data_IF_209193977156
#
_entry.id   IF_209193977156
#
_cell.length_a   1.000
_cell.length_b   1.000
_cell.length_c   1.000
_cell.angle_alpha   90.00
_cell.angle_beta   90.00
_cell.angle_gamma   90.00
#
_symmetry.space_group_name_H-M   'P 1'
#
loop_
_entity.id
_entity.type
_entity.pdbx_description
1 polymer ?
#
# COMPACT_ATOMS: atom_id res chain seq x y z
N UNK A 1 -11.76 -7.02 6.79
CA UNK A 1 -11.69 -5.53 5.36
C UNK A 1 -10.64 -5.51 4.90
N UNK A 2 -10.40 -6.47 3.40
CA UNK A 2 -9.28 -6.25 2.85
C UNK A 2 -8.59 -4.44 2.67
N UNK A 3 -7.24 -4.27 2.98
CA UNK A 3 -7.19 -3.27 2.69
C UNK A 3 -6.59 -3.22 1.12
N UNK A 4 -6.94 -2.11 0.55
CA UNK A 4 -6.42 -2.04 -1.02
C UNK A 4 -5.00 -0.84 -0.86
N UNK A 5 -4.10 -1.23 -1.56
CA UNK A 5 -2.94 -0.48 -1.26
C UNK A 5 -2.40 0.21 -2.80
N UNK A 6 -2.69 1.51 -3.11
CA UNK A 6 -2.57 2.51 -4.16
C UNK A 6 -1.17 3.06 -4.12
N UNK A 7 -0.58 3.00 -4.71
CA UNK A 7 0.70 3.70 -5.55
C UNK A 7 0.40 4.52 -6.88
N UNK A 8 1.39 5.70 -6.54
CA UNK A 8 1.25 6.51 -8.18
C UNK A 8 2.79 6.39 -8.58
N UNK A 9 3.00 6.22 -9.52
CA UNK A 9 3.94 6.24 -10.75
C UNK A 9 4.07 7.76 -10.75
N UNK A 10 5.63 7.58 -11.04
CA UNK A 10 6.29 8.58 -11.41
C UNK A 10 5.69 8.98 -13.14
N UNK A 11 5.62 10.11 -13.27
CA UNK A 11 5.62 10.93 -14.73
C UNK A 11 6.27 10.60 -15.71
N UNK A 12 7.73 10.02 -15.89
CA UNK A 12 8.70 9.38 -16.39
C UNK A 12 8.27 7.63 -17.28
N UNK A 13 7.61 6.88 -16.90
CA UNK A 13 7.11 6.01 -16.86
C UNK A 13 6.62 6.05 -18.40
N UNK A 14 7.35 4.93 -19.45
CA UNK A 14 6.95 4.54 -21.39
C UNK A 14 6.55 3.80 -20.85
N UNK A 15 6.55 2.62 -20.26
CA UNK A 15 5.89 1.06 -20.59
C UNK A 15 5.59 1.15 -18.81
N UNK A 16 4.08 -0.03 -19.09
CA UNK A 16 3.91 -0.40 -18.04
C UNK A 16 4.72 -1.66 -16.99
N UNK A 17 5.71 -2.06 -17.84
CA UNK A 17 6.68 -3.05 -17.61
C UNK A 17 7.73 -2.37 -17.00
N UNK A 18 7.78 -0.97 -17.27
CA UNK A 18 9.08 -0.48 -16.45
C UNK A 18 8.91 0.02 -14.85
N UNK A 19 8.04 -0.27 -14.42
CA UNK A 19 7.36 0.24 -13.33
C UNK A 19 7.07 -1.77 -12.56
N UNK A 20 7.62 -2.69 -13.01
CA UNK A 20 7.69 -3.82 -12.59
C UNK A 20 9.13 -4.26 -12.31
N UNK A 21 9.81 -4.16 -11.23
CA UNK A 21 10.90 -4.91 -10.86
C UNK A 21 11.38 -6.56 -11.52
N UNK A 22 10.04 -7.04 -11.34
CA UNK A 22 10.19 -8.81 -11.39
C UNK A 22 10.37 -9.36 -12.80
N UNK A 23 11.32 -10.25 -13.25
CA UNK A 23 11.48 -9.93 -14.56
C UNK A 23 10.80 -11.50 -15.15
N UNK A 24 10.29 -12.16 -14.06
CA UNK A 24 9.51 -13.43 -14.47
C UNK A 24 8.17 -13.01 -14.34
N UNK A 25 7.45 -11.82 -14.15
CA UNK A 25 6.30 -11.59 -13.59
C UNK A 25 5.13 -11.91 -14.69
N UNK A 26 4.64 -12.83 -14.86
CA UNK A 26 3.55 -12.73 -15.56
C UNK A 26 2.27 -11.78 -15.91
N UNK A 27 2.11 -11.42 -17.15
CA UNK A 27 1.49 -9.73 -17.69
C UNK A 27 0.06 -10.68 -18.58
N UNK A 28 -0.99 -9.60 -18.21
CA UNK A 28 -1.98 -9.80 -18.49
C UNK A 28 -2.69 -8.58 -18.48
N UNK A 29 -3.61 -8.45 -19.82
CA UNK A 29 -4.08 -7.23 -20.03
C UNK A 29 -5.69 -7.61 -19.31
N UNK A 30 -6.01 -6.22 -18.70
CA UNK A 30 -7.36 -6.27 -18.60
C UNK A 30 -8.02 -5.11 -19.44
N UNK A 31 -9.32 -5.94 -20.19
CA UNK A 31 -9.84 -5.58 -20.93
C UNK A 31 -11.57 -5.16 -20.61
N UNK A 32 -12.39 -4.75 -20.88
CA UNK A 32 -13.62 -4.70 -20.98
C UNK A 32 -14.55 -4.06 -22.05
N UNK A 33 -14.56 -5.21 -22.81
CA UNK A 33 -15.32 -5.03 -24.11
C UNK A 33 -13.89 -4.37 -24.89
N UNK A 34 -14.44 -3.43 -25.71
CA UNK A 34 -12.91 -2.54 -26.53
C UNK A 34 -12.37 -1.61 -25.60
N UNK A 35 -12.62 -1.61 -24.74
CA UNK A 35 -11.80 -0.46 -23.74
C UNK A 35 -10.34 -1.46 -22.88
N UNK A 36 -9.24 -0.32 -22.93
CA UNK A 36 -8.49 -1.19 -21.72
C UNK A 36 -8.39 -0.17 -20.81
N UNK A 37 -8.28 -1.33 -19.46
CA UNK A 37 -8.68 -0.57 -18.27
C UNK A 37 -6.95 -0.62 -17.97
N UNK A 38 -6.08 -1.52 -17.80
CA UNK A 38 -4.70 -1.70 -17.84
C UNK A 38 -4.28 -3.04 -17.32
N UNK A 39 -3.46 -2.99 -16.71
CA UNK A 39 -2.30 -4.64 -17.10
C UNK A 39 -1.75 -4.71 -15.81
N UNK A 40 -2.40 -6.05 -15.25
CA UNK A 40 -1.91 -7.48 -14.28
C UNK A 40 -0.62 -7.60 -14.68
N UNK A 41 -0.04 -7.49 -13.83
CA UNK A 41 1.67 -8.13 -13.39
C UNK A 41 1.34 -9.36 -12.01
N UNK A 42 1.55 -10.66 -12.63
CA UNK A 42 1.37 -11.60 -11.15
C UNK A 42 3.20 -12.11 -11.04
N UNK A 43 3.88 -11.90 -9.59
CA UNK A 43 4.83 -12.93 -9.80
C UNK A 43 4.29 -14.76 -9.35
N UNK A 44 5.01 -15.06 -10.26
CA UNK A 44 5.32 -16.61 -10.08
C UNK A 44 5.47 -16.85 -8.68
N UNK A 45 5.29 -17.80 -7.95
CA UNK A 45 6.34 -17.86 -6.52
C UNK A 45 5.89 -19.53 -6.39
N UNK A 46 7.20 -19.75 -5.75
CA UNK A 46 7.25 -21.24 -5.71
C UNK A 46 6.54 -21.75 -4.38
N UNK A 47 5.78 -23.04 -3.90
CA UNK A 47 5.27 -23.19 -3.19
C UNK A 47 6.41 -23.73 -2.38
N UNK A 48 6.25 -23.35 -0.96
CA UNK A 48 7.57 -23.46 0.28
C UNK A 48 6.67 -24.16 1.03
N UNK A 49 7.87 -24.60 2.14
CA UNK A 49 7.39 -24.64 3.97
C UNK A 49 7.66 -24.07 4.35
N UNK A 50 6.75 -23.31 5.58
CA UNK A 50 6.66 -22.43 6.50
C UNK A 50 7.80 -22.21 6.81
N UNK A 51 8.82 -21.07 7.17
CA UNK A 51 9.71 -20.91 8.02
C UNK A 51 9.86 -21.64 9.02
N UNK A 52 8.85 -21.57 10.16
CA UNK A 52 8.41 -21.66 11.32
C UNK A 52 8.27 -23.73 11.52
N UNK A 53 8.12 -24.34 10.14
CA UNK A 53 8.48 -25.76 10.15
C UNK A 53 9.39 -26.39 10.44
N UNK A 54 10.45 -25.48 10.76
CA UNK A 54 11.74 -25.97 11.18
C UNK A 54 12.17 -26.29 12.34
N UNK A 55 11.54 -25.37 12.95
CA UNK A 55 11.52 -25.71 14.30
C UNK A 55 10.99 -26.85 14.90
N UNK A 56 10.12 -27.66 14.61
CA UNK A 56 9.63 -28.81 14.75
C UNK A 56 10.70 -30.19 14.10
N UNK A 57 11.22 -30.10 13.59
CA UNK A 57 12.31 -30.77 12.59
C UNK A 57 12.61 -31.70 13.85
N UNK A 58 12.74 -33.02 13.83
CA UNK A 58 12.67 -34.27 15.17
C UNK A 58 12.01 -33.82 16.24
N UNK A 59 11.04 -33.38 16.37
CA UNK A 59 9.72 -33.52 17.04
C UNK A 59 8.24 -34.25 16.58
N UNK A 60 8.26 -33.61 15.07
CA UNK A 60 7.09 -34.35 14.04
C UNK A 60 7.90 -35.10 13.25
N UNK A 61 7.44 -35.96 12.82
CA UNK A 61 8.36 -37.14 11.73
C UNK A 61 7.60 -36.86 10.40
N UNK A 62 6.77 -36.22 10.19
CA UNK A 62 6.39 -35.63 8.60
C UNK A 62 5.94 -33.85 8.70
N UNK A 63 7.02 -33.92 8.43
CA UNK A 63 6.98 -31.98 8.50
C UNK A 63 6.36 -31.45 7.30
N UNK A 64 5.53 -32.38 6.24
CA UNK A 64 4.70 -32.35 5.62
C UNK A 64 3.31 -31.91 5.66
N UNK A 65 2.81 -32.50 6.58
CA UNK A 65 1.21 -31.98 7.58
C UNK A 65 1.28 -30.69 7.74
N UNK A 66 2.01 -30.12 8.22
CA UNK A 66 2.38 -28.39 8.49
C UNK A 66 1.92 -27.47 7.07
N UNK A 67 1.55 -28.45 6.12
CA UNK A 67 1.66 -27.71 4.86
C UNK A 67 2.80 -27.00 4.14
N UNK A 68 2.08 -26.00 2.93
CA UNK A 68 3.25 -25.16 2.02
C UNK A 68 2.80 -23.96 2.12
N UNK A 69 3.00 -22.98 1.67
CA UNK A 69 2.59 -21.41 1.75
C UNK A 69 3.23 -21.40 0.20
N UNK A 70 2.09 -20.64 -0.67
CA UNK A 70 2.29 -19.85 -2.02
C UNK A 70 1.90 -18.40 -1.41
N UNK A 71 2.92 -17.37 -1.29
CA UNK A 71 2.87 -16.11 -1.02
C UNK A 71 2.54 -15.26 -2.43
N UNK A 72 1.95 -15.35 -2.94
CA UNK A 72 1.49 -15.05 -4.18
C UNK A 72 1.58 -13.05 -4.16
N UNK A 73 2.50 -12.58 -5.08
CA UNK A 73 2.40 -11.12 -5.24
C UNK A 73 1.43 -10.50 -6.59
N UNK A 74 0.72 -9.62 -6.85
CA UNK A 74 -0.03 -9.15 -8.03
C UNK A 74 0.10 -7.24 -8.13
N UNK A 75 0.44 -6.64 -9.14
CA UNK A 75 0.31 -5.89 -9.40
C UNK A 75 -1.11 -5.18 -10.70
N UNK A 76 -1.89 -4.60 -10.20
CA UNK A 76 -2.61 -4.32 -11.36
C UNK A 76 -1.98 -2.30 -11.04
N UNK A 77 -1.78 -2.35 -12.61
CA UNK A 77 -1.07 -1.06 -13.12
C UNK A 77 -2.28 -0.35 -14.15
N UNK A 78 -2.71 0.84 -13.72
CA UNK A 78 -4.19 1.44 -14.50
C UNK A 78 -3.55 3.05 -14.80
N UNK A 79 -4.60 3.90 -15.74
CA UNK A 79 -4.16 4.74 -16.16
C UNK A 79 -5.47 5.78 -16.57
N UNK A 80 -5.66 7.09 -15.42
CA UNK A 80 -6.30 7.71 -15.35
C UNK A 80 -5.99 8.94 -14.65
N UNK A 81 -6.65 10.45 -15.89
CA UNK A 81 -6.31 11.62 -15.49
C UNK A 81 -4.66 11.98 -16.24
N UNK A 82 -4.19 11.14 -17.19
CA UNK A 82 -2.42 11.38 -17.44
C UNK A 82 -1.74 10.86 -16.23
N UNK A 83 -2.47 10.07 -15.51
CA UNK A 83 -1.05 9.46 -14.17
C UNK A 83 -1.57 7.66 -14.27
N UNK A 84 -0.06 7.14 -13.70
CA UNK A 84 -0.26 5.40 -13.90
C UNK A 84 -0.18 5.33 -12.03
N UNK A 85 -1.13 4.33 -11.72
CA UNK A 85 -1.51 4.09 -10.45
C UNK A 85 -0.96 2.52 -10.41
N UNK A 86 -0.29 1.95 -9.52
CA UNK A 86 -0.30 0.59 -9.34
C UNK A 86 -0.95 0.39 -7.92
N UNK A 87 -1.82 -0.61 -7.79
CA UNK A 87 -2.64 -1.55 -6.90
C UNK A 87 -1.72 -2.54 -6.88
N UNK A 88 -1.49 -2.73 -5.34
CA UNK A 88 -0.60 -3.99 -5.22
C UNK A 88 -1.70 -5.01 -4.43
N UNK A 89 -1.30 -6.42 -4.56
CA UNK A 89 -1.91 -7.44 -4.19
C UNK A 89 -1.36 -8.35 -3.14
N UNK A 90 -1.29 -8.62 -1.97
CA UNK A 90 -0.32 -10.17 -1.53
C UNK A 90 1.02 -9.36 -1.26
N UNK A 91 1.78 -9.95 -1.92
CA UNK A 91 3.51 -9.46 -1.94
C UNK A 91 3.79 -8.38 -2.97
N UNK A 92 2.83 -8.13 -4.12
CA UNK A 92 2.77 -7.21 -4.88
C UNK A 92 3.39 -6.02 -4.40
N UNK A 93 4.06 -5.90 -3.63
CA UNK A 93 4.99 -4.61 -3.24
C UNK A 93 6.50 -4.91 -3.67
N UNK A 94 6.68 -6.29 -3.69
CA UNK A 94 8.21 -6.17 -4.03
C UNK A 94 8.08 -6.90 -5.32
N UNK A 95 7.31 -6.62 -6.26
CA UNK A 95 7.02 -6.81 -7.63
C UNK A 95 7.51 -5.03 -8.37
N UNK A 96 7.06 -4.06 -7.64
CA UNK A 96 7.02 -3.11 -8.03
C UNK A 96 8.39 -2.55 -8.16
N UNK A 97 9.05 -1.89 -8.87
CA UNK A 97 10.29 -0.87 -9.08
C UNK A 97 9.51 0.03 -8.24
N UNK A 98 10.82 0.14 -6.98
CA UNK A 98 10.30 1.30 -6.26
C UNK A 98 11.39 2.86 -6.86
N UNK A 99 12.04 2.60 -7.64
CA UNK A 99 12.75 4.01 -8.37
C UNK A 99 11.44 4.52 -9.13
N UNK A 100 10.47 3.91 -9.83
CA UNK A 100 8.98 4.25 -10.23
C UNK A 100 8.15 4.75 -9.46
N UNK A 101 8.15 4.84 -8.27
CA UNK A 101 7.26 5.37 -6.87
C UNK A 101 7.25 6.64 -7.30
N UNK A 102 6.38 7.50 -6.80
CA UNK A 102 6.07 8.74 -6.01
C UNK A 102 6.07 8.49 -4.72
N UNK A 103 7.37 9.26 -4.10
CA UNK A 103 6.98 9.28 -2.45
C UNK A 103 6.09 9.96 -1.96
N UNK A 104 5.46 10.03 -0.99
CA UNK A 104 4.72 10.51 -0.25
C UNK A 104 3.19 10.65 -0.74
N UNK A 105 2.96 10.34 -1.87
CA UNK A 105 1.78 10.15 -2.66
C UNK A 105 0.58 10.09 -1.80
N UNK A 106 0.86 9.02 -0.66
CA UNK A 106 -0.34 8.55 -0.14
C UNK A 106 -0.24 9.94 1.41
N UNK A 107 0.28 10.22 1.67
CA UNK A 107 0.25 12.03 2.26
C UNK A 107 -0.70 12.73 2.15
N UNK A 108 -0.19 12.79 1.08
CA UNK A 108 -0.46 14.38 0.23
C UNK A 108 -2.36 13.96 -0.04
N UNK A 109 -2.39 12.64 -0.67
CA UNK A 109 -3.84 12.21 -0.88
C UNK A 109 -4.64 11.54 0.34
N UNK A 110 -4.44 11.48 1.46
CA UNK A 110 -4.86 11.08 2.45
C UNK A 110 -5.38 12.74 3.24
N UNK A 111 -3.99 13.51 3.48
CA UNK A 111 -4.27 15.23 3.77
C UNK A 111 -5.59 15.57 2.99
N UNK A 112 -5.27 15.20 1.82
CA UNK A 112 -6.44 16.13 0.80
C UNK A 112 -8.10 15.36 1.28
N UNK A 113 -8.11 14.42 1.16
CA UNK A 113 -8.88 13.39 1.49
C UNK A 113 -9.63 13.45 2.71
N UNK A 114 -9.43 13.90 3.84
CA UNK A 114 -9.67 13.94 4.98
C UNK A 114 -10.73 15.34 5.40
N UNK A 115 -11.37 15.60 6.56
CA UNK A 115 -11.96 16.76 7.23
C UNK A 115 -10.68 17.04 8.09
N UNK A 116 -11.06 18.64 8.12
CA UNK A 116 -9.95 19.18 8.81
C UNK A 116 -10.17 18.66 10.71
N UNK A 117 -10.68 18.28 10.82
CA UNK A 117 -10.97 17.33 12.09
C UNK A 117 -11.37 16.09 12.48
N UNK A 118 -10.63 15.14 11.14
CA UNK A 118 -10.70 13.59 10.93
C UNK A 118 -10.09 13.21 11.37
N UNK A 119 -8.53 13.65 11.82
CA UNK A 119 -7.19 13.37 11.82
C UNK A 119 -7.07 11.93 13.25
N UNK A 120 -6.57 10.66 12.73
CA UNK A 120 -6.85 10.02 13.91
C UNK A 120 -5.17 9.67 14.49
N UNK A 121 -4.33 9.89 13.39
CA UNK A 121 -3.30 9.53 14.36
C UNK A 121 -1.98 10.08 13.24
N UNK A 122 -0.63 10.59 13.54
CA UNK A 122 -0.02 11.27 13.37
C UNK A 122 1.50 10.99 13.57
N UNK A 123 1.87 10.03 12.81
CA UNK A 123 3.46 9.19 13.22
C UNK A 123 4.60 10.53 12.28
N UNK A 124 5.31 10.95 13.73
CA UNK A 124 6.34 11.85 13.37
C UNK A 124 8.00 11.60 13.09
N UNK A 125 8.53 12.05 13.41
CA UNK A 125 10.44 11.74 13.31
C UNK A 125 10.86 12.91 13.27
N UNK A 126 11.47 12.99 14.41
CA UNK A 126 12.16 14.06 15.31
C UNK A 126 13.61 15.14 14.26
N UNK A 127 14.13 15.05 12.97
CA UNK A 127 15.33 14.73 12.22
C UNK A 127 16.55 14.99 13.00
N UNK A 128 16.87 16.06 14.27
CA UNK A 128 17.82 16.58 15.43
C UNK A 128 17.84 14.75 15.93
N UNK A 129 17.34 14.21 16.30
CA UNK A 129 17.12 13.69 17.55
C UNK A 129 17.17 11.64 16.85
N UNK A 130 17.69 11.17 16.89
CA UNK A 130 17.97 9.50 16.73
C UNK A 130 16.80 8.39 17.52
N UNK A 131 16.41 9.13 17.56
CA UNK A 131 14.53 8.42 18.79
C UNK A 131 13.68 7.65 17.64
N UNK A 132 13.00 6.50 18.04
CA UNK A 132 12.48 6.01 17.51
C UNK A 132 10.93 6.72 16.91
N UNK A 133 10.40 6.28 15.97
CA UNK A 133 8.86 7.02 15.54
C UNK A 133 8.05 7.09 16.38
N UNK A 134 7.75 8.08 17.02
CA UNK A 134 6.72 8.41 18.09
C UNK A 134 5.05 8.10 17.05
N UNK A 135 4.25 7.68 17.37
CA UNK A 135 3.16 7.55 16.76
C UNK A 135 2.28 8.28 17.89
N UNK A 136 1.17 9.35 17.32
CA UNK A 136 0.52 9.81 18.63
C UNK A 136 -0.74 9.58 17.91
N UNK A 137 -1.73 8.59 18.62
CA UNK A 137 -3.02 8.61 18.68
C UNK A 137 -3.80 9.40 19.33
N UNK A 138 -4.46 10.26 18.56
CA UNK A 138 -5.66 11.45 19.26
C UNK A 138 -6.69 10.69 19.90
N UNK A 139 -7.46 11.58 20.43
CA UNK A 139 -9.09 10.99 20.93
C UNK A 139 -9.72 11.26 19.75
N UNK A 140 -10.66 11.01 19.52
CA UNK A 140 -11.76 11.17 18.29
C UNK A 140 -12.00 12.86 17.81
N UNK A 141 -11.87 13.39 16.20
CA UNK A 141 -12.41 14.49 16.43
C UNK A 141 -10.60 15.28 16.86
N UNK A 142 -9.39 15.37 16.39
CA UNK A 142 -8.47 15.99 16.47
C UNK A 142 -7.86 16.70 15.06
N UNK A 143 -7.79 17.69 15.52
CA UNK A 143 -7.04 18.86 14.46
C UNK A 143 -5.51 18.67 14.42
N UNK A 144 -4.84 18.83 13.19
CA UNK A 144 -3.41 18.77 13.23
C UNK A 144 -2.67 19.66 14.41
N UNK A 145 -3.16 20.36 14.99
CA UNK A 145 -2.72 21.07 16.18
C UNK A 145 -2.36 20.55 17.08
N UNK A 146 -3.57 19.24 17.85
CA UNK A 146 -4.08 18.77 18.65
C UNK A 146 -2.64 17.99 18.85
N UNK A 147 -2.33 17.17 17.86
CA UNK A 147 -1.00 16.69 17.78
C UNK A 147 0.30 17.11 18.50
N UNK A 148 0.75 18.90 18.85
CA UNK A 148 1.67 19.36 18.81
C UNK A 148 2.81 19.02 18.08
N UNK A 149 2.10 19.47 16.64
CA UNK A 149 3.21 18.93 15.32
C UNK A 149 4.13 20.41 15.27
N UNK A 150 5.40 20.45 15.88
CA UNK A 150 6.31 21.58 15.44
C UNK A 150 6.55 21.54 13.97
N UNK A 151 5.94 22.25 12.84
CA UNK A 151 5.82 22.58 11.69
C UNK A 151 7.69 22.40 11.15
N UNK A 152 8.84 23.68 12.10
CA UNK A 152 10.05 23.35 11.46
C UNK A 152 10.76 22.44 11.95
N UNK A 153 10.48 21.17 12.91
CA UNK A 153 11.21 20.13 13.27
C UNK A 153 10.73 19.01 13.07
N UNK A 154 9.68 18.43 12.76
CA UNK A 154 9.07 17.36 12.92
C UNK A 154 8.83 17.32 11.34
N UNK A 155 9.14 15.72 10.82
CA UNK A 155 9.10 15.37 9.64
C UNK A 155 7.54 14.44 9.73
N UNK A 156 6.73 14.68 9.39
CA UNK A 156 5.31 13.79 8.79
C UNK A 156 5.66 13.02 8.26
N UNK A 157 5.58 11.51 8.55
CA UNK A 157 5.61 9.85 8.29
C UNK A 157 4.66 9.23 7.74
N UNK A 158 3.49 9.71 8.11
CA UNK A 158 2.56 8.67 7.94
C UNK A 158 0.98 9.72 8.93
N UNK A 159 -0.06 9.43 7.90
CA UNK A 159 -0.93 10.32 8.65
C UNK A 159 -2.23 8.99 8.57
N UNK A 160 -3.20 8.81 9.44
CA UNK A 160 -4.40 8.14 9.38
C UNK A 160 -5.26 8.75 9.58
N UNK A 161 -6.54 8.58 8.78
CA UNK A 161 -8.06 9.19 9.08
C UNK A 161 -8.95 8.96 8.46
N UNK A 162 -10.44 9.61 8.91
CA UNK A 162 -11.28 9.02 8.23
C UNK A 162 -11.57 10.12 6.99
N UNK A 163 -11.98 9.50 5.79
CA UNK A 163 -12.33 10.18 4.33
C UNK A 163 -13.87 10.97 4.50
N UNK A 164 -13.52 12.41 4.03
CA UNK A 164 -14.88 13.10 3.74
C UNK A 164 -15.79 12.04 3.00
N UNK A 165 -15.55 11.55 1.91
CA UNK A 165 -16.58 10.59 1.11
C UNK A 165 -15.94 9.17 1.51
N UNK A 166 -16.52 9.17 2.67
CA UNK A 166 -16.34 7.80 3.40
C UNK A 166 -17.42 6.38 2.41
N UNK A 167 -18.07 7.07 1.76
CA UNK A 167 -18.89 6.12 0.51
C UNK A 167 -18.18 5.99 -0.86
N UNK A 168 -17.14 6.64 -1.16
CA UNK A 168 -16.28 6.03 -2.17
C UNK A 168 -14.78 5.72 -1.32
N UNK A 169 -14.28 6.48 -0.32
CA UNK A 169 -12.93 6.04 -0.17
C UNK A 169 -12.76 4.77 1.49
N UNK A 170 -13.90 4.60 1.57
CA UNK A 170 -14.31 3.57 2.86
C UNK A 170 -13.91 4.33 4.27
N UNK A 171 -13.84 3.41 5.08
CA UNK A 171 -13.87 3.65 6.47
C UNK A 171 -12.75 4.46 7.18
N UNK A 172 -11.69 3.83 6.49
CA UNK A 172 -10.47 4.46 7.00
C UNK A 172 -8.80 4.20 6.23
N UNK A 173 -8.47 5.50 5.88
CA UNK A 173 -7.27 5.44 4.80
C UNK A 173 -6.39 6.06 6.02
N UNK A 174 -4.98 5.49 5.33
CA UNK A 174 -3.90 5.70 5.62
C UNK A 174 -2.67 6.35 4.62
N UNK A 175 -2.09 7.10 4.38
CA UNK A 175 -1.25 7.51 3.73
C UNK A 175 0.04 8.29 4.21
N UNK A 176 1.49 7.50 3.40
CA UNK A 176 2.53 7.40 3.92
C UNK A 176 3.32 7.62 2.11
N UNK A 177 4.34 6.94 1.66
CA UNK A 177 4.46 6.91 0.31
C UNK A 177 3.11 6.24 -0.31
N UNK A 178 2.57 5.15 0.07
CA UNK A 178 1.56 4.74 -0.40
C UNK A 178 -0.05 5.12 0.14
N UNK A 179 -1.12 5.25 -0.53
CA UNK A 179 -2.40 5.32 -0.22
C UNK A 179 -2.34 3.64 0.32
N UNK A 180 -3.15 3.48 1.21
CA UNK A 180 -4.07 2.14 2.14
C UNK A 180 -5.37 2.77 2.28
N UNK A 181 -6.55 1.68 2.07
CA UNK A 181 -7.67 2.32 2.04
C UNK A 181 -8.29 0.96 2.53
N UNK A 182 -9.20 0.92 3.51
CA UNK A 182 -10.06 -0.35 4.29
C UNK A 182 -11.24 0.14 3.29
N UNK A 183 -11.68 -0.94 2.55
CA UNK A 183 -12.66 -1.22 1.86
C UNK A 183 -12.84 -2.84 1.09
N UNK A 184 -14.16 -3.19 0.92
CA UNK A 184 -14.51 -4.41 -0.02
C UNK A 184 -14.67 -4.09 -1.42
N UNK A 185 -13.71 -4.52 -2.53
CA UNK A 185 -13.75 -3.91 -3.44
C UNK A 185 -13.79 -4.79 -4.32
N UNK A 186 -15.10 -4.95 -5.10
CA UNK A 186 -15.68 -5.99 -6.28
C UNK A 186 -15.23 -5.31 -7.59
N UNK A 187 -14.09 -6.19 -7.89
CA UNK A 187 -14.45 -5.73 -9.83
C UNK A 187 -15.73 -5.89 -10.29
N UNK A 188 -16.60 -5.43 -9.62
CA UNK A 188 -17.73 -5.30 -10.39
C UNK A 188 -18.17 -4.15 -11.29
N UNK A 189 -18.33 -3.91 -12.53
CA UNK A 189 -17.93 -2.98 -13.50
C UNK A 189 -19.71 -3.02 -14.09
#
# INVERSE_FOLDING_TARGET
MPNLTIHLLRKGLKHFSDAVGYGDARHYSIDIGERHIGDLYVAPKQEKSPPWAAFFKGYVDDLSVLGKVKSTGAVLIVHTESRHFALTFGQGQFILNQDMIEERFGLLATLNSLESDALRSIDKENVRCRRPKQSRAGRFNSSAQDFGVDIKRDLIKGIVGFPKETKMLGRRMSGDDALTVSRDINLTF
#
